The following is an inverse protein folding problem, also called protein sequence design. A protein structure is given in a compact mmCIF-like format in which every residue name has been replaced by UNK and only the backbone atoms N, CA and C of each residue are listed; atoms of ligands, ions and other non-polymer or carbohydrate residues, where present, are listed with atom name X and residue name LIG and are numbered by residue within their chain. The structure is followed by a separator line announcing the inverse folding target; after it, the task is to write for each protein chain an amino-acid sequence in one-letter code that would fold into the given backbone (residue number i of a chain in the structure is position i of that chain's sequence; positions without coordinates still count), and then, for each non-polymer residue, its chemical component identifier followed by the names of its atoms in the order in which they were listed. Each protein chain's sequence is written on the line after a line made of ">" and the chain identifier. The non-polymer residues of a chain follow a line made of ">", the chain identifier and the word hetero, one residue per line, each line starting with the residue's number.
data_IF_770140446410
#
_entry.id   IF_770140446410
#
_cell.length_a   1.000
_cell.length_b   1.000
_cell.length_c   1.000
_cell.angle_alpha   90.00
_cell.angle_beta   90.00
_cell.angle_gamma   90.00
#
_symmetry.space_group_name_H-M   'P 1'
#
loop_
_entity.id
_entity.type
_entity.pdbx_description
1 polymer ?
#
# COMPACT_ATOMS: atom_id res chain seq x y z
N UNK A 1 1.23 -38.56 2.40
CA UNK A 1 1.31 -37.07 3.20
C UNK A 1 0.76 -36.13 3.84
N UNK A 2 1.04 -36.21 4.58
CA UNK A 2 0.56 -34.87 5.97
C UNK A 2 0.87 -33.72 5.11
N UNK A 3 -0.26 -33.40 4.65
CA UNK A 3 -0.36 -31.70 4.52
C UNK A 3 -0.20 -31.09 5.61
N UNK A 4 1.24 -30.52 6.54
CA UNK A 4 1.91 -29.84 7.20
C UNK A 4 0.46 -28.85 7.60
N UNK A 5 -0.09 -28.14 8.61
CA UNK A 5 -0.73 -27.17 9.03
C UNK A 5 -0.27 -25.64 8.92
N UNK A 6 -0.49 -25.21 7.53
CA UNK A 6 -0.21 -24.43 7.41
C UNK A 6 -1.08 -22.88 7.88
N UNK A 7 -0.20 -22.07 8.41
CA UNK A 7 -0.87 -20.61 8.65
C UNK A 7 -1.18 -19.68 7.40
N UNK A 8 -2.17 -19.66 7.91
CA UNK A 8 -2.80 -18.45 6.83
C UNK A 8 -2.06 -17.22 6.37
N UNK A 9 -1.61 -16.67 5.63
CA UNK A 9 -1.23 -15.23 5.52
C UNK A 9 -1.85 -14.14 5.89
N UNK A 10 -1.67 -12.94 6.29
CA UNK A 10 -2.32 -11.67 6.70
C UNK A 10 -3.81 -10.90 5.18
N UNK A 11 -2.51 -11.61 4.52
CA UNK A 11 -3.64 -11.65 2.72
C UNK A 11 -4.35 -12.52 2.72
N UNK A 12 -4.61 -13.32 2.76
CA UNK A 12 -5.36 -14.54 2.75
C UNK A 12 -6.34 -14.34 3.82
N UNK A 13 -6.56 -14.17 5.18
CA UNK A 13 -7.44 -13.98 6.10
C UNK A 13 -8.30 -12.43 6.10
N UNK A 14 -7.18 -11.48 5.59
CA UNK A 14 -8.27 -10.36 4.92
C UNK A 14 -9.02 -10.92 3.75
N UNK A 15 -8.30 -11.23 2.34
CA UNK A 15 -9.79 -11.73 1.39
C UNK A 15 -10.66 -12.45 1.64
N UNK A 16 -10.41 -13.17 2.94
CA UNK A 16 -11.02 -14.60 3.72
C UNK A 16 -12.30 -13.35 4.26
N UNK A 17 -12.26 -12.88 5.22
CA UNK A 17 -13.17 -12.00 6.04
C UNK A 17 -13.76 -10.68 5.19
N UNK A 18 -13.02 -9.99 4.07
CA UNK A 18 -13.91 -9.44 2.98
C UNK A 18 -15.42 -10.18 2.15
N UNK A 19 -14.46 -11.27 1.35
CA UNK A 19 -15.33 -12.62 0.66
C UNK A 19 -16.40 -12.98 1.59
N UNK A 20 -16.26 -13.21 3.17
CA UNK A 20 -17.50 -13.49 3.71
C UNK A 20 -18.20 -12.50 4.18
N UNK A 21 -18.02 -11.27 4.03
CA UNK A 21 -18.60 -9.40 4.29
C UNK A 21 -19.25 -9.80 3.01
N UNK A 22 -19.43 -10.00 1.94
CA UNK A 22 -19.79 -9.92 0.20
C UNK A 22 -20.43 -11.30 0.46
N UNK A 23 -20.31 -12.86 0.84
CA UNK A 23 -20.38 -13.81 0.40
C UNK A 23 -22.21 -13.83 0.13
N UNK A 24 -23.11 -14.35 -0.38
CA UNK A 24 -24.42 -14.46 -0.55
C UNK A 24 -24.60 -16.14 -0.85
N UNK A 25 -24.30 -17.02 -0.88
CA UNK A 25 -24.08 -18.35 -0.63
C UNK A 25 -24.93 -18.70 0.69
N UNK A 26 -25.69 -19.78 0.58
CA UNK A 26 -26.78 -20.58 2.08
C UNK A 26 -25.63 -21.60 2.80
N UNK A 27 -24.17 -21.91 1.80
CA UNK A 27 -24.03 -23.33 2.11
C UNK A 27 -22.08 -23.44 3.21
N UNK A 28 -22.25 -21.74 3.30
CA UNK A 28 -20.81 -21.67 4.77
C UNK A 28 -21.19 -22.01 5.87
N UNK A 29 -22.55 -21.79 6.28
CA UNK A 29 -22.95 -22.46 7.67
C UNK A 29 -24.15 -23.26 7.47
N UNK A 30 -24.56 -23.41 9.20
CA UNK A 30 -25.68 -24.39 9.05
C UNK A 30 -27.33 -23.85 9.25
N UNK A 31 -26.76 -22.40 9.13
CA UNK A 31 -28.25 -21.94 9.54
C UNK A 31 -28.49 -21.16 8.02
N UNK A 32 -27.43 -20.75 7.24
CA UNK A 32 -27.68 -20.46 5.89
C UNK A 32 -27.75 -18.78 5.90
N UNK A 33 -27.30 -18.24 7.04
CA UNK A 33 -27.08 -16.38 7.44
C UNK A 33 -25.57 -16.17 6.46
N UNK A 34 -26.27 -15.15 6.29
CA UNK A 34 -25.33 -13.64 5.44
C UNK A 34 -25.23 -12.47 5.59
N UNK A 35 -24.26 -11.70 5.79
CA UNK A 35 -24.20 -10.87 6.16
C UNK A 35 -25.03 -9.40 5.14
N UNK A 36 -25.20 -9.73 4.21
CA UNK A 36 -26.09 -9.40 3.00
C UNK A 36 -27.50 -9.30 3.48
N UNK A 37 -27.92 -9.99 4.03
CA UNK A 37 -29.25 -10.85 4.40
C UNK A 37 -30.02 -9.86 5.63
N UNK A 38 -28.88 -9.92 6.17
CA UNK A 38 -28.88 -8.61 7.41
C UNK A 38 -28.51 -7.48 7.46
N UNK A 39 -28.53 -6.83 5.92
CA UNK A 39 -28.40 -5.48 5.67
C UNK A 39 -26.92 -5.19 5.68
N UNK A 40 -25.80 -6.47 5.67
CA UNK A 40 -24.53 -5.65 5.94
C UNK A 40 -24.11 -5.62 7.47
N UNK A 41 -24.81 -6.35 8.22
CA UNK A 41 -24.52 -5.80 10.05
C UNK A 41 -24.31 -7.10 10.45
N UNK A 42 -23.95 -7.40 11.95
CA UNK A 42 -23.61 -8.43 12.60
C UNK A 42 -23.16 -8.42 13.55
N UNK A 43 -22.18 -9.49 14.17
CA UNK A 43 -21.72 -9.39 15.55
C UNK A 43 -19.99 -9.67 14.92
N UNK A 44 -19.15 -10.10 15.55
CA UNK A 44 -17.63 -9.93 15.42
C UNK A 44 -17.61 -11.29 15.28
N UNK A 45 -18.40 -12.73 16.01
CA UNK A 45 -18.67 -13.59 16.48
C UNK A 45 -19.51 -13.99 14.84
N UNK A 46 -19.99 -13.35 14.41
CA UNK A 46 -20.52 -14.14 13.03
C UNK A 46 -19.78 -14.24 12.47
N UNK A 47 -18.95 -12.88 12.17
CA UNK A 47 -18.20 -12.47 11.26
C UNK A 47 -17.30 -14.04 10.88
N UNK A 48 -16.43 -14.05 12.13
CA UNK A 48 -15.53 -15.08 12.42
C UNK A 48 -15.88 -16.99 11.93
N UNK A 49 -17.05 -17.21 12.46
CA UNK A 49 -17.93 -18.29 12.43
C UNK A 49 -18.08 -18.69 10.96
N UNK A 50 -18.78 -17.49 10.35
CA UNK A 50 -19.13 -17.69 8.61
C UNK A 50 -17.48 -17.80 7.93
N UNK A 51 -16.67 -16.98 8.33
CA UNK A 51 -14.89 -17.13 8.02
C UNK A 51 -14.45 -18.18 7.67
N UNK A 52 -14.65 -19.15 9.09
CA UNK A 52 -14.44 -20.46 9.10
C UNK A 52 -14.55 -21.42 8.51
N UNK A 53 -16.38 -21.05 8.07
CA UNK A 53 -17.04 -22.13 6.76
C UNK A 53 -16.55 -22.39 5.68
N UNK A 54 -16.29 -20.73 5.11
CA UNK A 54 -15.96 -20.21 3.99
C UNK A 54 -14.09 -20.68 3.62
N UNK A 55 -13.68 -20.43 4.75
CA UNK A 55 -11.92 -21.12 4.52
C UNK A 55 -12.11 -22.67 4.39
N UNK A 56 -13.06 -23.60 5.26
CA UNK A 56 -13.31 -25.02 4.64
C UNK A 56 -14.01 -25.07 3.57
N UNK A 57 -14.94 -24.38 2.90
CA UNK A 57 -15.19 -24.75 2.03
C UNK A 57 -14.35 -24.81 0.92
N UNK A 58 -13.35 -23.45 0.73
CA UNK A 58 -12.23 -22.85 -0.05
C UNK A 58 -11.01 -23.85 -0.10
N UNK A 59 -10.84 -24.91 0.98
CA UNK A 59 -9.73 -25.81 1.30
C UNK A 59 -8.50 -25.49 2.14
N UNK A 60 -8.79 -24.19 2.48
CA UNK A 60 -7.74 -23.21 2.89
C UNK A 60 -7.17 -24.01 4.49
N UNK A 61 -8.26 -24.25 5.27
CA UNK A 61 -8.03 -25.31 6.09
C UNK A 61 -9.18 -26.56 6.40
N UNK A 62 -8.88 -27.58 7.14
CA UNK A 62 -9.34 -29.07 7.52
C UNK A 62 -10.36 -28.73 8.24
N UNK A 63 -11.56 -29.10 7.40
CA UNK A 63 -12.35 -29.39 8.70
C UNK A 63 -12.67 -30.85 9.59
N UNK A 64 -11.47 -30.31 10.71
CA UNK A 64 -11.46 -31.44 11.81
C UNK A 64 -12.77 -31.48 12.94
N UNK A 65 -13.35 -30.20 12.93
CA UNK A 65 -14.27 -29.93 14.13
C UNK A 65 -15.66 -29.45 13.03
N UNK A 66 -16.78 -30.05 13.68
CA UNK A 66 -18.22 -28.91 13.19
C UNK A 66 -17.77 -27.76 13.59
N UNK A 67 -18.23 -26.98 12.84
CA UNK A 67 -18.69 -25.57 13.07
C UNK A 67 -19.72 -25.58 14.12
N UNK A 68 -19.30 -25.13 15.48
CA UNK A 68 -20.05 -24.50 16.21
C UNK A 68 -20.34 -23.07 16.34
N UNK A 69 -21.36 -22.41 16.49
CA UNK A 69 -21.66 -21.24 16.33
C UNK A 69 -21.26 -20.27 17.68
N UNK A 70 -20.97 -21.19 18.73
CA UNK A 70 -20.94 -21.15 20.23
C UNK A 70 -19.38 -20.88 20.54
N UNK A 71 -18.55 -21.14 19.51
CA UNK A 71 -17.12 -21.07 19.53
C UNK A 71 -16.66 -19.69 19.74
N UNK A 72 -17.16 -19.08 19.23
CA UNK A 72 -17.10 -17.67 19.08
C UNK A 72 -17.55 -16.18 20.07
N UNK A 73 -18.34 -16.84 20.63
CA UNK A 73 -19.22 -16.12 21.50
C UNK A 73 -20.16 -16.74 22.53
N UNK A 74 -20.12 -18.01 22.90
CA UNK A 74 -20.94 -18.99 23.58
C UNK A 74 -20.84 -18.62 25.20
N UNK A 75 -21.82 -18.36 25.43
CA UNK A 75 -21.34 -18.53 27.50
C UNK A 75 -21.13 -19.88 27.67
N UNK A 76 -19.52 -20.16 28.09
CA UNK A 76 -19.18 -21.40 28.44
C UNK A 76 -18.60 -22.39 27.69
N UNK A 77 -17.90 -21.85 26.16
CA UNK A 77 -17.11 -22.46 25.64
C UNK A 77 -15.66 -21.14 25.28
N UNK A 78 -14.69 -22.07 25.72
CA UNK A 78 -13.34 -20.56 25.89
C UNK A 78 -13.29 -21.42 24.37
N UNK A 79 -12.69 -20.03 23.28
CA UNK A 79 -11.66 -20.49 22.26
C UNK A 79 -10.39 -21.28 22.53
N UNK A 80 -10.94 -21.93 21.83
CA UNK A 80 -9.50 -22.91 21.58
C UNK A 80 -9.40 -23.44 19.97
N UNK A 81 -7.60 -23.21 19.43
CA UNK A 81 -7.30 -23.91 18.38
C UNK A 81 -7.77 -25.16 18.19
N UNK A 82 -8.11 -26.00 16.78
CA UNK A 82 -8.80 -27.26 16.57
C UNK A 82 -9.44 -27.85 17.93
N UNK A 83 -10.08 -27.12 18.58
CA UNK A 83 -11.12 -27.98 19.53
C UNK A 83 -12.34 -27.00 19.44
N UNK A 84 -12.47 -25.88 19.58
CA UNK A 84 -13.67 -25.10 19.24
C UNK A 84 -13.57 -24.62 17.79
N UNK A 85 -12.10 -24.28 17.69
CA UNK A 85 -12.59 -23.77 15.87
C UNK A 85 -11.54 -24.20 15.54
N UNK A 86 -11.50 -24.67 13.66
CA UNK A 86 -10.33 -25.15 13.02
C UNK A 86 -9.34 -24.47 12.81
N UNK A 87 -9.58 -22.92 13.30
CA UNK A 87 -8.21 -22.14 12.91
C UNK A 87 -7.42 -22.36 14.10
N UNK A 88 -5.56 -22.20 13.60
CA UNK A 88 -4.60 -22.23 14.36
C UNK A 88 -4.59 -21.26 14.98
N UNK A 89 -3.93 -21.11 16.14
CA UNK A 89 -3.52 -19.86 17.06
C UNK A 89 -2.92 -18.96 16.76
N UNK A 90 -2.26 -18.64 15.49
CA UNK A 90 -1.45 -18.01 14.56
C UNK A 90 -2.48 -17.30 13.67
N UNK A 91 -3.29 -17.71 13.02
CA UNK A 91 -4.68 -17.60 12.55
C UNK A 91 -5.25 -16.78 13.43
N UNK A 92 -5.54 -17.27 14.16
CA UNK A 92 -6.89 -16.40 15.18
C UNK A 92 -6.20 -15.40 15.49
N UNK A 93 -5.36 -15.14 16.19
CA UNK A 93 -4.46 -13.80 16.26
C UNK A 93 -4.71 -12.49 15.22
N UNK A 94 -4.00 -13.00 14.19
CA UNK A 94 -4.20 -12.65 13.19
C UNK A 94 -5.82 -11.89 12.29
N UNK A 95 -6.87 -13.04 12.73
CA UNK A 95 -8.20 -12.66 12.54
C UNK A 95 -8.39 -11.15 13.30
N UNK A 96 -8.05 -11.82 14.71
CA UNK A 96 -8.32 -9.78 15.28
C UNK A 96 -7.71 -8.89 14.83
N UNK A 97 -6.17 -9.05 14.34
CA UNK A 97 -5.68 -7.97 13.53
C UNK A 97 -6.35 -7.34 12.95
N UNK A 98 -6.68 -7.95 11.33
CA UNK A 98 -7.75 -7.72 10.37
C UNK A 98 -8.78 -7.47 10.30
N UNK A 99 -9.63 -8.13 11.71
CA UNK A 99 -10.74 -6.93 12.07
C UNK A 99 -10.63 -5.85 12.28
N UNK A 100 -9.28 -5.59 13.30
CA UNK A 100 -9.16 -3.82 13.67
C UNK A 100 -8.63 -3.09 12.32
N UNK A 101 -8.02 -4.10 11.78
CA UNK A 101 -7.28 -3.21 10.44
C UNK A 101 -8.47 -2.63 9.37
N UNK A 102 -9.68 -3.55 9.34
CA UNK A 102 -10.95 -3.02 8.50
C UNK A 102 -11.82 -1.67 9.13
N UNK A 103 -11.94 -2.00 10.49
CA UNK A 103 -12.26 -1.14 11.84
C UNK A 103 -11.47 0.64 11.43
N UNK A 104 -9.94 0.66 11.26
CA UNK A 104 -9.40 1.60 11.19
C UNK A 104 -9.61 2.12 9.51
N UNK A 105 -9.27 1.12 8.78
CA UNK A 105 -9.95 1.50 7.29
C UNK A 105 -11.42 2.19 6.71
N UNK A 106 -12.45 2.29 7.57
CA UNK A 106 -13.20 2.71 7.67
C UNK A 106 -14.38 2.09 6.62
N UNK A 107 -13.74 0.46 6.62
CA UNK A 107 -14.53 -0.85 5.82
C UNK A 107 -15.73 -1.00 6.54
N UNK A 108 -15.33 -1.17 7.90
CA UNK A 108 -16.64 -1.65 8.80
C UNK A 108 -16.32 -0.50 9.85
N UNK A 109 -17.72 -0.12 10.67
CA UNK A 109 -17.58 0.39 12.00
C UNK A 109 -18.58 -0.62 12.98
N UNK A 110 -18.25 0.11 14.57
CA UNK A 110 -18.77 -0.34 15.38
C UNK A 110 -20.68 -0.24 15.35
N UNK A 111 -21.16 -0.87 16.39
CA UNK A 111 -22.55 -0.52 16.45
C UNK A 111 -23.26 -1.08 14.86
N UNK A 112 -24.60 -1.61 15.48
CA UNK A 112 -25.78 -2.07 14.34
C UNK A 112 -27.40 -1.77 14.61
N UNK A 113 -28.38 -1.50 13.71
CA UNK A 113 -29.05 -1.06 14.12
C UNK A 113 -30.34 -2.16 14.81
N UNK A 114 -30.98 -2.18 15.58
CA UNK A 114 -31.48 -3.37 15.71
C UNK A 114 -31.10 -3.90 17.47
N UNK A 115 -31.42 -5.00 17.75
CA UNK A 115 -30.92 -5.87 18.47
C UNK A 115 -29.93 -5.76 19.29
N UNK A 116 -29.04 -5.06 18.23
CA UNK A 116 -27.70 -5.55 18.26
C UNK A 116 -26.88 -4.11 18.79
N UNK A 117 -27.33 -3.36 19.04
CA UNK A 117 -26.81 -2.02 19.86
C UNK A 117 -25.87 -1.29 19.33
N UNK A 118 -25.27 -0.29 19.92
CA UNK A 118 -24.08 0.69 19.22
C UNK A 118 -22.48 1.02 19.23
N UNK A 119 -22.48 -0.37 19.91
CA UNK A 119 -21.02 -0.51 20.38
C UNK A 119 -20.19 -2.01 20.03
N UNK A 120 -19.15 -2.18 19.74
CA UNK A 120 -18.56 -4.08 19.55
C UNK A 120 -19.25 -4.50 20.67
N UNK A 121 -19.29 -5.73 20.57
CA UNK A 121 -18.80 -6.59 19.52
C UNK A 121 -19.54 -6.38 18.08
N UNK A 122 -21.00 -5.92 17.87
CA UNK A 122 -22.02 -5.28 16.93
C UNK A 122 -21.04 -4.66 16.18
N UNK A 123 -21.16 -4.82 14.71
CA UNK A 123 -20.80 -3.51 13.40
C UNK A 123 -21.46 -3.72 12.08
N UNK A 124 -21.32 -3.26 11.73
CA UNK A 124 -21.57 -2.87 10.19
C UNK A 124 -21.07 -2.58 8.94
N UNK A 125 -21.01 -3.08 7.96
CA UNK A 125 -20.10 -2.72 6.86
C UNK A 125 -20.70 -1.21 6.72
N UNK A 126 -19.66 -0.15 6.37
CA UNK A 126 -19.81 1.12 6.05
C UNK A 126 -20.25 1.54 4.26
N UNK A 127 -20.91 2.74 4.32
CA UNK A 127 -21.17 2.88 2.73
C UNK A 127 -19.67 2.29 1.78
N UNK A 128 -18.60 3.15 2.76
CA UNK A 128 -17.27 2.79 1.78
C UNK A 128 -17.04 1.41 1.92
N UNK A 129 -17.10 0.42 2.22
CA UNK A 129 -16.62 -0.73 2.78
C UNK A 129 -17.91 -1.79 1.59
N UNK A 130 -18.98 -1.61 1.49
CA UNK A 130 -19.53 -1.96 0.41
C UNK A 130 -19.67 -1.19 -0.71
N UNK A 131 -18.58 -0.37 -1.14
CA UNK A 131 -18.14 -0.35 -2.58
C UNK A 131 -16.66 -0.67 -2.80
N UNK A 132 -16.23 -1.37 -1.58
CA UNK A 132 -14.79 -2.29 -1.30
C UNK A 132 -14.86 -3.41 -1.58
N UNK A 133 -16.28 -4.05 -1.14
CA UNK A 133 -17.35 -4.85 -1.52
C UNK A 133 -17.33 -5.52 -3.25
N UNK A 134 -18.44 -4.27 -3.67
CA UNK A 134 -18.75 -4.45 -4.66
C UNK A 134 -17.96 -4.66 -5.75
N UNK A 135 -16.54 -3.89 -5.73
CA UNK A 135 -15.20 -3.61 -6.81
C UNK A 135 -14.41 -4.71 -7.17
N UNK A 136 -14.47 -5.96 -5.78
CA UNK A 136 -14.05 -6.89 -5.53
C UNK A 136 -12.38 -6.74 -5.63
N UNK A 137 -11.93 -5.12 -5.39
CA UNK A 137 -10.87 -4.65 -5.82
C UNK A 137 -10.31 -4.28 -4.03
N UNK A 138 -9.84 -5.02 -3.72
CA UNK A 138 -9.23 -4.03 -2.55
C UNK A 138 -7.19 -4.75 -2.73
N UNK A 139 -7.34 -4.06 -3.48
CA UNK A 139 -5.06 -3.96 -4.08
C UNK A 139 -4.81 -2.68 -2.65
N UNK A 140 -3.17 -2.94 -3.19
CA UNK A 140 -2.56 -3.89 -2.00
C UNK A 140 -2.13 -3.70 -1.08
N UNK A 141 -2.53 -4.14 0.59
CA UNK A 141 -2.39 -3.95 1.89
C UNK A 141 -0.64 -4.84 2.31
N UNK A 142 0.09 -4.84 1.33
CA UNK A 142 1.10 -5.40 2.12
C UNK A 142 2.22 -4.11 2.65
N UNK A 143 2.27 -3.50 3.71
CA UNK A 143 2.90 -2.30 3.56
C UNK A 143 3.82 -3.07 4.13
N UNK A 144 4.17 -4.19 4.14
CA UNK A 144 5.55 -4.61 4.74
C UNK A 144 6.19 -5.20 3.59
N UNK A 145 5.64 -6.08 2.35
CA UNK A 145 6.40 -6.21 1.30
C UNK A 145 6.05 -4.71 -0.06
N UNK A 146 5.49 -3.73 0.38
CA UNK A 146 6.01 -2.57 -0.53
C UNK A 146 7.26 -1.89 0.41
N UNK A 147 7.59 -2.02 1.68
CA UNK A 147 8.10 -1.68 2.20
C UNK A 147 9.62 -2.28 1.39
N UNK A 148 9.35 -3.74 1.47
CA UNK A 148 10.78 -4.10 1.33
C UNK A 148 11.28 -4.64 -0.03
N UNK A 149 10.19 -4.39 -0.87
CA UNK A 149 10.90 -3.74 -2.48
C UNK A 149 11.05 -2.64 -2.60
N UNK A 150 11.09 -1.51 -1.70
CA UNK A 150 11.91 -0.12 -1.61
C UNK A 150 12.81 0.01 -0.69
N UNK A 151 13.18 -1.13 0.45
CA UNK A 151 14.62 -1.46 0.98
C UNK A 151 15.44 -1.74 0.15
N UNK A 152 15.36 -2.97 -0.67
CA UNK A 152 15.86 -3.79 -1.37
C UNK A 152 16.54 -2.60 -2.78
N UNK A 153 15.99 -1.12 -2.83
CA UNK A 153 16.60 -0.58 -3.59
C UNK A 153 17.69 -0.47 -3.25
N UNK A 154 19.25 -0.39 -4.14
CA UNK A 154 20.68 -0.45 -3.69
C UNK A 154 20.68 1.73 -3.43
N UNK A 155 21.02 1.91 -2.31
CA UNK A 155 21.81 3.02 -1.81
C UNK A 155 20.23 3.78 -1.86
N UNK A 156 19.24 3.50 -1.20
CA UNK A 156 18.36 4.16 -0.49
C UNK A 156 18.13 4.85 0.47
N UNK A 157 17.77 5.81 0.29
CA UNK A 157 18.06 7.10 1.74
C UNK A 157 16.97 6.85 3.02
N UNK A 158 17.53 6.29 4.03
CA UNK A 158 16.57 6.61 5.15
C UNK A 158 15.34 7.31 5.13
N UNK A 159 15.54 8.81 4.46
CA UNK A 159 14.12 10.00 4.95
C UNK A 159 13.52 9.35 3.69
N UNK A 160 13.87 8.71 2.31
CA UNK A 160 13.12 8.08 1.31
C UNK A 160 12.21 6.93 1.91
N UNK A 161 12.49 5.89 2.20
CA UNK A 161 12.13 5.17 3.03
C UNK A 161 11.19 5.67 4.55
N UNK A 162 11.55 6.76 5.00
CA UNK A 162 10.67 7.16 6.19
C UNK A 162 9.70 8.05 5.59
N UNK A 163 9.54 9.02 4.17
CA UNK A 163 8.32 9.14 3.63
C UNK A 163 7.49 8.79 2.97
N UNK A 164 8.12 7.88 2.49
CA UNK A 164 6.95 6.55 1.85
C UNK A 164 6.59 6.21 3.12
N UNK A 165 7.01 5.47 4.02
CA UNK A 165 6.45 4.80 5.21
C UNK A 165 5.09 5.78 5.60
N UNK A 166 5.28 7.07 5.84
CA UNK A 166 4.54 7.88 6.47
C UNK A 166 2.98 8.01 5.43
N UNK A 167 3.65 7.90 4.04
CA UNK A 167 2.31 8.44 2.61
C UNK A 167 1.78 6.70 2.92
N UNK A 168 1.93 5.63 3.46
CA UNK A 168 1.76 4.38 3.22
C UNK A 168 0.81 4.35 4.72
N UNK A 169 0.94 5.00 5.46
CA UNK A 169 0.35 5.08 7.08
C UNK A 169 -0.79 6.41 7.00
N UNK A 170 -0.81 7.19 6.11
CA UNK A 170 -1.66 8.15 5.38
C UNK A 170 -2.78 7.41 4.78
N UNK A 171 -2.18 6.89 3.71
CA UNK A 171 -2.99 6.43 2.52
C UNK A 171 -4.06 5.06 3.52
N UNK A 172 -3.14 4.01 4.45
CA UNK A 172 -4.33 3.28 5.16
C UNK A 172 -5.17 3.88 6.00
N UNK A 173 -5.05 5.10 6.57
CA UNK A 173 -6.16 6.21 7.64
C UNK A 173 -6.39 7.02 6.73
N UNK A 174 -6.73 6.54 5.23
CA UNK A 174 -7.82 7.24 4.51
C UNK A 174 -7.34 9.06 4.14
N UNK A 175 -6.82 9.25 4.47
CA UNK A 175 -6.18 10.34 4.21
C UNK A 175 -5.05 10.44 3.29
N UNK A 176 -5.85 10.39 1.80
CA UNK A 176 -5.35 10.22 0.84
C UNK A 176 -4.58 11.85 0.30
N UNK A 177 -4.76 12.77 0.48
CA UNK A 177 -4.04 13.97 -0.03
C UNK A 177 -2.82 14.08 1.16
N UNK A 178 -2.80 13.74 2.43
CA UNK A 178 -1.80 13.64 3.09
C UNK A 178 -0.85 12.39 2.52
N UNK A 179 -0.84 11.21 2.23
CA UNK A 179 -0.42 10.26 1.46
C UNK A 179 -0.06 10.57 0.02
N UNK A 180 -0.30 11.64 -0.68
CA UNK A 180 0.10 12.05 -2.00
C UNK A 180 0.95 13.06 -1.86
N UNK A 181 1.21 13.73 -0.26
CA UNK A 181 1.97 15.07 -0.09
C UNK A 181 3.49 14.50 0.52
N UNK A 182 3.41 12.96 1.34
CA UNK A 182 4.48 12.32 1.30
C UNK A 182 4.80 11.32 0.57
N UNK A 183 4.95 11.32 -0.61
CA UNK A 183 5.35 10.70 -1.95
C UNK A 183 5.62 12.05 -2.36
N UNK A 184 5.35 12.77 -2.93
CA UNK A 184 6.23 14.28 -3.42
C UNK A 184 7.50 14.54 -2.64
N UNK A 185 7.46 14.75 -1.32
CA UNK A 185 8.06 14.61 -0.20
C UNK A 185 9.35 14.08 -0.42
N UNK A 186 8.81 12.60 -0.83
CA UNK A 186 9.97 11.49 -0.76
C UNK A 186 10.57 11.96 -2.57
N UNK A 187 9.57 12.01 -3.13
CA UNK A 187 10.12 12.66 -5.03
C UNK A 187 11.39 13.44 -4.71
N UNK A 188 11.39 15.01 -3.82
CA UNK A 188 11.90 16.02 -3.72
C UNK A 188 13.49 15.92 -3.22
N UNK A 189 13.16 14.20 -2.14
CA UNK A 189 14.52 13.97 -1.75
C UNK A 189 15.00 13.26 -2.71
N UNK A 190 14.63 12.79 -3.63
CA UNK A 190 15.32 11.43 -4.31
C UNK A 190 15.82 12.94 -5.39
N UNK A 191 15.24 13.55 -6.01
CA UNK A 191 15.80 14.76 -6.75
C UNK A 191 16.70 15.18 -5.87
N UNK A 192 16.79 15.80 -4.84
CA UNK A 192 18.21 16.57 -4.27
C UNK A 192 19.58 15.34 -4.43
N UNK A 193 19.23 14.44 -3.96
CA UNK A 193 20.36 13.29 -4.26
C UNK A 193 20.24 13.03 -5.90
N UNK A 194 19.91 12.88 -6.76
CA UNK A 194 20.08 12.84 -8.10
C UNK A 194 21.15 13.87 -8.56
N UNK A 195 20.53 15.19 -7.98
CA UNK A 195 21.68 16.79 -8.14
C UNK A 195 22.83 16.44 -7.67
N UNK A 196 22.80 15.70 -6.26
CA UNK A 196 24.34 15.80 -5.74
C UNK A 196 25.24 14.97 -6.80
N UNK A 197 24.57 13.56 -6.83
CA UNK A 197 25.32 12.38 -7.41
C UNK A 197 25.52 13.02 -8.76
N UNK A 198 24.97 13.60 -10.03
CA UNK A 198 25.49 13.54 -11.32
C UNK A 198 26.21 15.27 -11.03
N UNK A 199 26.01 15.92 -10.26
CA UNK A 199 27.14 17.10 -10.02
C UNK A 199 28.20 16.48 -9.76
N UNK A 200 28.82 15.55 -8.49
CA UNK A 200 29.42 14.83 -8.34
C UNK A 200 29.84 14.14 -9.75
N UNK A 201 29.63 13.06 -10.69
CA UNK A 201 29.72 12.61 -12.20
C UNK A 201 30.18 13.96 -12.73
N UNK A 202 29.80 14.55 -12.85
CA UNK A 202 30.19 16.07 -13.92
C UNK A 202 31.51 16.10 -13.63
N UNK A 203 31.63 16.66 -12.20
CA UNK A 203 33.17 16.84 -11.18
C UNK A 203 33.96 16.18 -11.85
N UNK A 204 33.95 14.74 -12.24
CA UNK A 204 35.10 14.03 -12.48
C UNK A 204 35.15 14.14 -14.15
N UNK A 205 34.07 13.88 -14.69
CA UNK A 205 33.74 13.66 -16.64
C UNK A 205 33.73 14.72 -17.07
N UNK A 206 32.51 16.22 -16.74
CA UNK A 206 32.62 17.16 -17.39
C UNK A 206 32.78 18.46 -17.02
N UNK A 207 33.82 19.26 -17.08
CA UNK A 207 34.46 19.88 -16.06
C UNK A 207 33.79 21.59 -16.27
N UNK A 208 33.42 21.79 -17.89
CA UNK A 208 32.47 22.67 -17.83
C UNK A 208 31.50 22.59 -17.48
N UNK A 209 30.38 21.86 -17.71
CA UNK A 209 29.14 20.82 -17.29
C UNK A 209 28.95 21.73 -15.85
N UNK A 210 29.96 20.52 -14.89
CA UNK A 210 29.65 20.67 -13.29
C UNK A 210 29.82 22.33 -12.60
N UNK A 211 30.70 23.60 -13.70
CA UNK A 211 31.02 24.88 -13.24
C UNK A 211 29.82 25.46 -13.71
N UNK A 212 28.86 25.45 -14.89
CA UNK A 212 27.57 25.55 -14.84
C UNK A 212 26.57 25.29 -13.94
N UNK A 213 26.58 23.92 -14.26
CA UNK A 213 25.09 23.37 -13.18
C UNK A 213 25.67 23.99 -11.59
N UNK A 214 26.59 23.97 -10.72
CA UNK A 214 26.73 24.31 -9.56
C UNK A 214 26.40 26.50 -9.57
N UNK A 215 27.19 27.34 -10.81
CA UNK A 215 26.42 27.91 -10.49
C UNK A 215 24.77 28.30 -10.73
N UNK A 216 24.07 27.81 -11.34
CA UNK A 216 22.77 27.58 -11.78
C UNK A 216 22.32 27.50 -10.55
N UNK A 217 22.29 25.77 -9.86
CA UNK A 217 22.10 25.40 -8.58
C UNK A 217 22.19 26.31 -8.16
N UNK A 218 22.56 27.49 -7.24
CA UNK A 218 23.10 28.10 -6.23
C UNK A 218 21.82 29.39 -6.25
N UNK A 219 21.46 29.73 -7.41
CA UNK A 219 19.97 30.26 -7.64
C UNK A 219 19.10 29.79 -6.95
N UNK A 220 18.89 28.71 -7.41
CA UNK A 220 17.33 27.52 -7.44
C UNK A 220 17.09 27.65 -5.94
N UNK A 221 15.54 27.51 -5.52
CA UNK A 221 15.27 27.45 -4.58
C UNK A 221 13.89 27.01 -4.52
N UNK A 222 13.30 26.37 -5.60
CA UNK A 222 12.00 25.34 -6.10
C UNK A 222 12.65 24.14 -6.57
N UNK A 223 11.76 23.32 -5.99
CA UNK A 223 12.33 21.86 -6.38
C UNK A 223 12.01 21.27 -7.76
N UNK A 224 10.57 21.93 -8.26
CA UNK A 224 10.14 22.23 -10.08
C UNK A 224 11.61 22.85 -11.04
N UNK A 225 12.18 23.97 -10.28
CA UNK A 225 13.22 24.18 -11.12
C UNK A 225 14.54 23.55 -11.07
N UNK A 226 14.51 22.86 -9.49
CA UNK A 226 16.18 21.91 -9.49
C UNK A 226 15.48 20.66 -10.67
N UNK A 227 14.21 20.25 -10.75
CA UNK A 227 14.19 19.38 -11.26
C UNK A 227 14.02 19.12 -13.02
N UNK A 228 14.23 20.95 -13.13
CA UNK A 228 14.87 21.28 -14.76
C UNK A 228 15.83 21.75 -15.12
N UNK A 229 16.91 21.53 -13.55
CA UNK A 229 18.11 22.03 -14.08
C UNK A 229 18.41 21.07 -14.30
N UNK A 230 18.02 19.72 -13.49
CA UNK A 230 18.48 18.10 -13.53
C UNK A 230 18.27 17.49 -14.85
N UNK A 231 17.35 17.89 -15.43
CA UNK A 231 16.99 17.55 -16.74
C UNK A 231 17.72 18.22 -17.96
N UNK A 232 18.00 19.42 -17.67
CA UNK A 232 18.83 20.10 -18.75
C UNK A 232 20.38 19.31 -18.77
N UNK A 233 21.44 19.03 -17.99
CA UNK A 233 22.20 19.01 -17.56
C UNK A 233 22.26 16.95 -18.19
N UNK A 234 21.65 16.39 -17.65
CA UNK A 234 20.71 15.17 -18.13
C UNK A 234 21.02 14.91 -19.96
N UNK A 235 20.08 15.52 -20.18
CA UNK A 235 19.51 15.58 -22.00
C UNK A 235 21.20 16.40 -22.41
N UNK A 236 21.99 17.35 -21.85
CA UNK A 236 23.14 17.70 -22.35
C UNK A 236 24.57 16.72 -22.37
N UNK A 237 24.64 15.60 -21.71
CA UNK A 237 25.74 14.40 -21.36
C UNK A 237 25.12 13.29 -21.75
N UNK A 238 23.92 12.89 -22.13
CA UNK A 238 22.99 11.40 -22.14
C UNK A 238 23.56 10.94 -23.81
N UNK A 239 24.48 12.00 -24.60
CA UNK A 239 24.81 11.70 -25.99
C UNK A 239 26.30 11.11 -25.73
N UNK A 240 26.95 12.04 -24.84
CA UNK A 240 28.84 11.93 -25.16
C UNK A 240 29.08 10.89 -23.45
N UNK A 241 27.91 10.25 -23.35
CA UNK A 241 28.64 9.10 -22.29
C UNK A 241 28.33 7.61 -23.08
N UNK A 242 29.31 7.23 -23.41
CA UNK A 242 29.65 6.16 -23.83
C UNK A 242 29.61 4.64 -23.59
N UNK A 243 29.24 4.84 -21.99
CA UNK A 243 28.97 3.49 -21.58
C UNK A 243 28.13 2.66 -21.89
N UNK A 244 27.68 1.46 -21.98
CA UNK A 244 26.37 0.95 -22.20
C UNK A 244 25.66 0.53 -20.81
N UNK A 245 25.89 0.59 -19.89
CA UNK A 245 25.20 0.29 -18.88
C UNK A 245 24.15 1.70 -19.07
N UNK A 246 25.21 3.34 -18.99
CA UNK A 246 24.17 3.92 -19.24
C UNK A 246 22.97 4.13 -20.44
N UNK A 247 23.52 3.93 -21.04
CA UNK A 247 22.91 3.30 -22.67
C UNK A 247 21.39 2.64 -22.63
N UNK A 248 21.70 1.33 -21.53
CA UNK A 248 20.70 0.82 -21.42
C UNK A 248 19.56 1.06 -20.43
N UNK A 249 19.81 1.95 -19.50
CA UNK A 249 19.11 2.57 -18.61
C UNK A 249 17.75 3.79 -19.64
N UNK A 250 18.56 4.68 -20.44
CA UNK A 250 18.30 5.75 -21.49
C UNK A 250 16.79 5.53 -21.66
N UNK A 251 16.33 4.51 -22.02
CA UNK A 251 15.05 4.12 -22.35
C UNK A 251 13.72 4.33 -21.01
N UNK A 252 14.45 4.23 -19.89
CA UNK A 252 13.97 3.87 -18.37
C UNK A 252 13.79 5.48 -18.16
N UNK A 253 14.22 6.52 -18.81
CA UNK A 253 13.78 7.91 -18.98
C UNK A 253 13.78 8.55 -20.36
N UNK A 254 12.30 8.04 -20.44
CA UNK A 254 11.87 8.34 -21.62
C UNK A 254 11.02 10.01 -21.84
N UNK A 255 10.35 10.16 -22.43
CA UNK A 255 9.74 11.77 -22.19
C UNK A 255 8.71 11.81 -21.69
N UNK A 256 7.46 10.29 -21.58
CA UNK A 256 6.75 10.28 -20.80
C UNK A 256 6.99 9.96 -19.63
N UNK A 257 8.38 9.12 -18.91
CA UNK A 257 8.82 8.54 -17.56
C UNK A 257 8.95 10.17 -17.19
N UNK A 258 9.72 11.02 -17.79
CA UNK A 258 10.39 12.46 -17.26
C UNK A 258 9.04 13.10 -16.85
N UNK A 259 7.70 13.21 -17.75
CA UNK A 259 6.15 13.92 -17.21
C UNK A 259 5.68 13.36 -16.11
N UNK A 260 5.22 12.22 -15.72
CA UNK A 260 5.06 11.03 -14.76
C UNK A 260 6.09 11.71 -13.54
N UNK A 261 7.33 12.05 -13.79
CA UNK A 261 8.38 11.98 -12.37
C UNK A 261 8.10 13.86 -12.09
N UNK A 262 7.60 14.49 -12.96
CA UNK A 262 7.66 15.95 -12.77
C UNK A 262 6.44 16.26 -12.13
N UNK A 263 5.57 14.90 -12.48
CA UNK A 263 3.91 15.30 -11.64
C UNK A 263 4.08 14.87 -10.12
N UNK A 264 4.85 14.13 -10.18
CA UNK A 264 5.33 13.65 -8.75
C UNK A 264 5.94 14.85 -7.67
N UNK A 265 6.91 15.66 -8.35
CA UNK A 265 7.87 17.16 -7.78
C UNK A 265 6.55 18.19 -7.80
N UNK A 266 5.48 18.29 -8.59
CA UNK A 266 4.28 18.78 -8.89
C UNK A 266 3.28 19.00 -7.23
N UNK A 267 2.81 17.49 -7.82
CA UNK A 267 1.76 17.35 -6.58
C UNK A 267 1.86 17.43 -5.16
N UNK A 268 3.29 17.75 -4.96
CA UNK A 268 3.59 18.71 -3.15
C UNK A 268 2.94 19.50 -3.13
N UNK A 269 3.03 20.49 -4.18
CA UNK A 269 2.93 22.05 -3.88
C UNK A 269 2.14 22.81 -4.57
N UNK A 270 1.47 22.67 -5.36
CA UNK A 270 1.26 24.27 -6.17
C UNK A 270 -0.63 23.33 -6.51
N UNK A 271 -1.05 22.25 -6.22
CA UNK A 271 -2.35 21.66 -6.71
C UNK A 271 -3.02 21.02 -4.85
N UNK A 272 -2.25 20.50 -4.24
CA UNK A 272 -2.63 20.20 -2.68
C UNK A 272 -2.67 21.37 -1.56
N UNK A 273 -1.89 21.97 -1.40
CA UNK A 273 -1.27 22.41 -0.68
C UNK A 273 -2.09 23.96 -0.47
N UNK A 274 -2.73 24.66 -1.96
CA UNK A 274 -3.78 25.35 -1.71
C UNK A 274 -5.48 24.78 -1.68
N UNK A 275 -6.12 25.01 -1.43
CA UNK A 275 -7.67 24.65 -1.71
C UNK A 275 -8.06 24.62 -2.78
N UNK A 276 -7.89 23.60 -3.54
CA UNK A 276 -7.83 22.99 -4.47
C UNK A 276 -9.90 22.44 -4.63
N UNK A 277 -10.33 22.40 -5.17
CA UNK A 277 -11.54 21.45 -5.69
C UNK A 277 -11.32 20.10 -5.61
N UNK A 278 -9.93 19.64 -6.06
CA UNK A 278 -9.45 18.30 -6.97
C UNK A 278 -9.37 17.18 -5.30
N UNK A 279 -10.30 16.61 -5.25
CA UNK A 279 -10.11 15.83 -3.81
C UNK A 279 -9.58 14.29 -4.74
N UNK A 280 -8.15 13.49 -3.80
CA UNK A 280 -8.00 12.59 -4.49
C UNK A 280 -8.53 11.43 -3.95
N UNK A 281 -9.05 10.56 -5.69
CA UNK A 281 -9.83 9.54 -4.99
C UNK A 281 -8.65 8.52 -4.68
N UNK A 282 -9.33 7.22 -3.79
CA UNK A 282 -8.39 6.36 -3.39
C UNK A 282 -7.50 5.34 -4.61
N UNK A 283 -8.34 5.52 -5.54
CA UNK A 283 -7.78 4.40 -6.53
C UNK A 283 -6.36 4.98 -6.97
N UNK A 284 -6.67 6.41 -7.18
CA UNK A 284 -5.81 7.42 -8.00
C UNK A 284 -4.47 7.29 -6.94
N UNK A 285 -4.41 7.32 -5.51
CA UNK A 285 -3.33 7.73 -4.91
C UNK A 285 -2.60 5.96 -4.89
N UNK A 286 -3.45 5.06 -4.87
CA UNK A 286 -3.11 3.76 -4.98
C UNK A 286 -1.98 3.71 -6.60
N UNK A 287 -2.90 3.89 -7.72
CA UNK A 287 -2.08 4.05 -8.91
C UNK A 287 -0.46 4.84 -8.50
N UNK A 288 -1.08 5.63 -7.87
CA UNK A 288 0.61 6.22 -7.28
C UNK A 288 1.62 5.63 -6.84
N UNK A 289 0.94 4.69 -5.87
CA UNK A 289 2.21 3.52 -4.92
C UNK A 289 2.58 3.06 -5.78
N UNK A 290 2.04 2.23 -6.86
CA UNK A 290 2.27 1.00 -7.66
C UNK A 290 3.29 1.89 -8.78
N UNK A 291 3.00 2.88 -9.30
CA UNK A 291 4.06 3.50 -10.27
C UNK A 291 5.39 4.18 -9.07
N UNK A 292 5.04 4.59 -8.02
CA UNK A 292 6.25 5.38 -7.49
C UNK A 292 7.60 4.00 -6.97
N UNK A 293 7.23 2.48 -7.07
CA UNK A 293 8.05 2.14 -6.81
C UNK A 293 9.00 1.65 -8.35
N UNK A 294 8.74 1.89 -9.32
CA UNK A 294 9.09 1.87 -10.62
C UNK A 294 10.24 3.47 -10.56
N UNK A 295 9.24 4.52 -10.52
CA UNK A 295 9.92 5.85 -10.42
C UNK A 295 11.46 5.99 -9.54
N UNK A 296 11.21 5.26 -8.24
CA UNK A 296 12.50 4.99 -7.40
C UNK A 296 13.65 3.75 -7.70
N UNK A 297 13.24 2.88 -8.17
CA UNK A 297 13.88 2.22 -9.15
C UNK A 297 14.74 2.33 -10.16
N UNK A 298 14.39 3.29 -10.94
CA UNK A 298 14.58 3.99 -11.96
C UNK A 298 15.47 4.69 -11.28
N UNK A 299 15.36 5.93 -10.58
CA UNK A 299 16.16 7.08 -10.31
C UNK A 299 17.24 6.53 -9.33
N UNK A 300 17.12 6.07 -8.40
CA UNK A 300 18.36 5.06 -7.91
C UNK A 300 19.03 4.41 -8.70
N UNK A 301 18.99 4.04 -9.59
CA UNK A 301 19.72 3.34 -10.54
C UNK A 301 20.99 4.65 -11.22
N UNK A 302 19.87 5.80 -11.71
CA UNK A 302 20.80 6.55 -12.44
C UNK A 302 21.85 7.22 -11.36
N UNK A 303 21.42 7.40 -9.90
CA UNK A 303 22.19 8.09 -8.75
C UNK A 303 23.64 6.86 -8.42
N UNK A 304 22.78 5.89 -8.15
CA UNK A 304 23.90 4.88 -8.50
C UNK A 304 25.33 4.88 -9.51
N UNK A 305 24.50 4.83 -10.91
CA UNK A 305 25.50 4.77 -11.81
C UNK A 305 26.54 6.00 -11.47
N UNK A 306 25.97 7.31 -11.47
CA UNK A 306 26.19 8.50 -10.77
C UNK A 306 27.64 8.37 -9.79
N UNK A 307 27.09 7.77 -8.90
CA UNK A 307 28.35 7.11 -8.10
C UNK A 307 29.05 6.52 -8.30
N UNK A 308 29.14 5.77 -8.99
CA UNK A 308 30.44 4.72 -9.20
C UNK A 308 31.50 5.00 -9.95
N UNK A 309 30.79 6.25 -11.47
CA UNK A 309 31.68 6.22 -12.22
C UNK A 309 31.92 8.24 -12.71
#
# INVERSE_FOLDING_TARGET
>A
METEIRDLSSIEIRNLMLDTLAYEGEDIDSEGKTFKLYGYQGTQSDLYRLMEGLAIKRGLIKSDIPLYGAAWDGSGLMLHPHSTTNFSYSDIQNIYEQFHLLLNQGIIAPGAIGNYGPNLPSFHVTEYGLKCLDENEILPYDVDGYLEKIKNIPSISEWVEFYIKEALQCYNANCMEAAVIMLGLSSEKILDEQIDALLGYLSRNFTDEFSQMQTELSSIRLASAKFNCYKKYFYMIKNNVSDHLFKDMLPLVDRVAFQVYANFTRITRNELAHPSDTKMERIEVLMIFISFIKYCQTQYGFIDYYINH
#
